data_IF_668157559369
#
_entry.id   IF_668157559369
#
_cell.length_a   1.000
_cell.length_b   1.000
_cell.length_c   1.000
_cell.angle_alpha   90.00
_cell.angle_beta   90.00
_cell.angle_gamma   90.00
#
_symmetry.space_group_name_H-M   'P 1'
#
loop_
_entity.id
_entity.type
_entity.pdbx_description
1 polymer ?
#
# COMPACT_ATOMS: atom_id res chain seq x y z
N UNK A 1 50.22 -49.49 8.46
CA UNK A 1 48.77 -49.06 8.87
C UNK A 1 48.70 -47.17 9.18
N UNK A 2 50.15 -46.91 9.55
CA UNK A 2 50.01 -45.38 9.30
C UNK A 2 49.62 -44.26 8.82
N UNK A 3 49.92 -44.60 7.29
CA UNK A 3 49.58 -43.82 6.27
C UNK A 3 48.11 -44.30 5.96
N UNK A 4 47.64 -45.55 6.19
CA UNK A 4 45.73 -45.45 5.70
C UNK A 4 45.32 -44.74 6.61
N UNK A 5 45.35 -44.45 7.92
CA UNK A 5 44.85 -43.69 8.76
C UNK A 5 44.80 -41.97 8.53
N UNK A 6 46.31 -41.93 8.49
CA UNK A 6 46.36 -40.27 7.50
C UNK A 6 45.60 -40.29 6.08
N UNK A 7 45.51 -41.10 5.33
CA UNK A 7 44.24 -40.88 4.01
C UNK A 7 42.96 -40.87 4.44
N UNK A 8 42.45 -41.64 5.41
CA UNK A 8 41.36 -41.65 5.89
C UNK A 8 41.41 -40.25 6.33
N UNK A 9 41.72 -39.63 7.40
CA UNK A 9 41.50 -38.67 8.27
C UNK A 9 41.44 -37.31 7.21
N UNK A 10 42.47 -37.48 6.12
CA UNK A 10 42.35 -36.13 4.64
C UNK A 10 40.97 -36.20 4.03
N UNK A 11 40.72 -37.64 3.75
CA UNK A 11 39.27 -37.76 3.04
C UNK A 11 37.84 -37.16 3.98
N UNK A 12 38.36 -37.24 4.85
CA UNK A 12 37.15 -36.89 5.98
C UNK A 12 36.93 -35.39 6.25
N UNK A 13 38.22 -34.18 6.00
CA UNK A 13 38.46 -33.12 5.97
C UNK A 13 37.93 -32.81 4.40
N UNK A 14 38.64 -33.58 3.65
CA UNK A 14 37.74 -32.66 2.16
C UNK A 14 36.44 -32.98 1.80
N UNK A 15 35.36 -33.64 2.80
CA UNK A 15 33.99 -34.08 2.72
C UNK A 15 33.51 -32.60 3.66
N UNK A 16 33.71 -31.84 4.52
CA UNK A 16 33.05 -30.86 5.32
C UNK A 16 33.36 -29.79 4.45
N UNK A 17 34.18 -29.72 3.26
CA UNK A 17 33.89 -28.40 2.31
C UNK A 17 32.91 -28.53 1.21
N UNK A 18 32.28 -29.63 1.23
CA UNK A 18 31.29 -29.17 0.11
C UNK A 18 29.74 -29.26 0.38
N UNK A 19 29.23 -28.77 1.54
CA UNK A 19 28.37 -28.58 2.35
C UNK A 19 27.70 -27.54 1.87
N UNK A 20 28.68 -26.25 1.92
CA UNK A 20 28.31 -24.52 2.14
C UNK A 20 27.86 -23.77 0.79
N UNK A 21 27.55 -24.13 0.40
CA UNK A 21 26.34 -23.28 -0.88
C UNK A 21 24.97 -23.13 -0.69
N UNK A 22 24.89 -22.53 0.20
CA UNK A 22 23.03 -22.57 0.47
C UNK A 22 23.18 -21.44 -0.67
N UNK A 23 22.05 -21.64 -1.69
CA UNK A 23 22.13 -20.45 -2.66
C UNK A 23 20.27 -20.25 -2.40
N UNK A 24 20.36 -19.10 -1.97
CA UNK A 24 19.42 -18.30 -1.62
C UNK A 24 18.36 -18.33 -2.86
N UNK A 25 17.89 -19.31 -3.24
CA UNK A 25 16.55 -19.71 -4.32
C UNK A 25 15.25 -18.17 -3.78
N UNK A 26 15.36 -17.16 -4.43
CA UNK A 26 14.53 -16.19 -4.51
C UNK A 26 13.12 -16.76 -5.77
N UNK A 27 11.52 -16.92 -4.79
CA UNK A 27 10.79 -17.50 -5.86
C UNK A 27 9.93 -16.54 -5.43
N UNK A 28 9.08 -16.26 -6.68
CA UNK A 28 7.83 -15.24 -6.82
C UNK A 28 7.00 -16.10 -5.74
N UNK A 29 6.52 -14.90 -4.83
CA UNK A 29 5.33 -15.43 -3.76
C UNK A 29 4.04 -14.82 -4.29
N UNK A 30 2.94 -14.95 -4.25
CA UNK A 30 1.71 -14.31 -4.35
C UNK A 30 1.44 -13.03 -3.26
N UNK A 31 1.01 -11.78 -4.11
CA UNK A 31 1.21 -10.53 -3.06
C UNK A 31 0.18 -10.46 -1.68
N UNK A 32 -0.88 -10.98 -2.37
CA UNK A 32 -1.78 -11.08 -1.45
C UNK A 32 -1.63 -12.63 0.23
N UNK A 33 -1.05 -13.27 -0.57
CA UNK A 33 -1.32 -14.66 0.06
C UNK A 33 0.29 -14.76 1.10
N UNK A 34 0.73 -13.80 1.60
CA UNK A 34 2.12 -13.54 2.65
C UNK A 34 1.69 -13.91 3.83
N UNK A 35 2.22 -15.51 4.38
CA UNK A 35 2.15 -15.52 5.62
C UNK A 35 3.20 -14.13 6.44
N UNK A 36 2.92 -13.79 7.98
CA UNK A 36 3.88 -12.74 8.42
C UNK A 36 4.78 -13.24 8.45
N UNK A 37 6.07 -12.80 8.13
CA UNK A 37 7.47 -13.01 8.43
C UNK A 37 7.04 -12.45 9.97
N UNK A 38 6.87 -11.66 10.46
CA UNK A 38 7.36 -10.79 11.57
C UNK A 38 5.76 -10.07 12.19
N UNK A 39 5.71 -9.63 13.14
CA UNK A 39 5.11 -8.29 13.81
C UNK A 39 4.90 -7.09 12.66
N UNK A 40 5.69 -6.77 12.06
CA UNK A 40 5.71 -5.64 11.28
C UNK A 40 4.90 -5.25 10.04
N UNK A 41 4.64 -4.14 9.61
CA UNK A 41 3.61 -4.03 8.59
C UNK A 41 4.00 -4.47 7.53
N UNK A 42 3.24 -5.08 6.79
CA UNK A 42 3.62 -6.15 5.57
C UNK A 42 2.90 -5.51 3.91
N UNK A 43 2.98 -6.04 2.88
CA UNK A 43 2.54 -6.08 1.43
C UNK A 43 1.24 -6.69 1.75
N UNK A 44 0.91 -7.67 1.99
CA UNK A 44 -0.30 -8.36 2.38
C UNK A 44 -1.36 -7.47 3.41
N UNK A 45 -0.60 -6.97 4.29
CA UNK A 45 -1.58 -5.92 5.35
C UNK A 45 -1.79 -5.02 4.20
N UNK A 46 -1.28 -4.43 3.97
CA UNK A 46 -1.51 -3.14 2.95
C UNK A 46 -2.69 -3.62 1.99
N UNK A 47 -2.54 -4.49 1.24
CA UNK A 47 -3.32 -4.93 -0.29
C UNK A 47 -5.37 -5.30 1.13
N UNK A 48 -5.08 -6.18 2.04
CA UNK A 48 -6.02 -6.33 2.64
C UNK A 48 -6.58 -5.24 3.50
N UNK A 49 -5.83 -4.12 3.72
CA UNK A 49 -6.75 -2.85 4.32
C UNK A 49 -7.11 -2.18 3.00
N UNK A 50 -6.27 -1.72 2.01
CA UNK A 50 -6.59 -1.50 1.01
C UNK A 50 -8.19 -1.70 0.11
N UNK A 51 -8.24 -2.79 0.27
CA UNK A 51 -9.18 -4.01 -0.38
C UNK A 51 -10.60 -3.78 0.48
N UNK A 52 -10.17 -4.03 1.65
CA UNK A 52 -11.43 -4.06 2.75
C UNK A 52 -12.10 -2.64 2.90
N UNK A 53 -11.58 -1.27 2.82
CA UNK A 53 -11.59 -0.09 3.44
C UNK A 53 -12.71 0.44 1.80
N UNK A 54 -11.93 -0.09 0.54
CA UNK A 54 -12.63 0.85 -0.89
C UNK A 54 -13.77 -0.20 -0.84
N UNK A 55 -13.86 -1.45 -0.88
CA UNK A 55 -15.23 -2.34 -0.93
C UNK A 55 -16.42 -1.72 0.12
N UNK A 56 -15.97 -1.44 1.64
CA UNK A 56 -17.20 -0.79 2.46
C UNK A 56 -17.41 1.00 1.75
N UNK A 57 -16.02 1.44 1.34
CA UNK A 57 -16.90 2.59 0.68
C UNK A 57 -17.58 2.58 -0.21
N UNK A 58 -17.33 2.00 -1.21
CA UNK A 58 -18.10 1.70 -2.23
C UNK A 58 -19.72 1.09 -2.49
N UNK A 59 -19.67 0.25 -1.06
CA UNK A 59 -20.90 -0.66 -1.04
C UNK A 59 -21.70 -0.03 -0.01
N UNK A 60 -21.23 1.38 0.91
CA UNK A 60 -22.10 2.32 1.47
C UNK A 60 -23.39 2.45 0.85
N UNK A 61 -24.38 2.42 1.28
CA UNK A 61 -25.84 2.91 0.34
C UNK A 61 -25.76 4.36 -0.13
N UNK A 62 -25.83 5.13 0.54
CA UNK A 62 -25.84 6.65 0.42
C UNK A 62 -24.27 7.26 -1.20
N UNK A 63 -23.39 6.29 -1.00
CA UNK A 63 -22.27 6.57 -2.01
C UNK A 63 -22.60 5.34 -2.48
N UNK A 64 -23.09 4.61 -3.03
CA UNK A 64 -23.31 3.80 -3.87
C UNK A 64 -24.61 4.07 -4.68
N UNK A 65 -25.78 4.53 -4.05
CA UNK A 65 -26.86 5.23 -4.86
C UNK A 65 -26.04 6.58 -5.69
N UNK A 66 -25.16 7.35 -4.74
CA UNK A 66 -24.80 8.58 -5.97
C UNK A 66 -23.89 8.27 -6.64
N UNK A 67 -22.84 7.06 -6.66
CA UNK A 67 -22.21 6.71 -7.68
C UNK A 67 -22.62 6.00 -8.84
N UNK A 68 -23.86 5.22 -8.53
CA UNK A 68 -24.94 4.86 -9.38
C UNK A 68 -25.62 6.13 -10.79
N UNK A 69 -25.77 7.01 -9.74
CA UNK A 69 -26.31 8.24 -10.97
C UNK A 69 -25.38 8.97 -11.48
N UNK A 70 -23.88 9.13 -10.88
CA UNK A 70 -23.26 10.03 -10.97
C UNK A 70 -21.93 9.35 -10.84
N UNK A 71 -20.45 10.12 -11.73
CA UNK A 71 -19.18 9.56 -10.84
C UNK A 71 -18.74 11.00 -10.31
N UNK A 72 -19.16 10.84 -8.93
CA UNK A 72 -18.28 12.43 -8.51
C UNK A 72 -16.55 12.41 -8.05
N UNK A 73 -16.32 13.57 -8.49
CA UNK A 73 -14.95 13.52 -8.30
C UNK A 73 -14.86 13.66 -6.75
N UNK A 74 -13.60 12.53 -6.88
CA UNK A 74 -12.47 12.02 -5.52
C UNK A 74 -11.45 13.04 -5.99
N UNK A 75 -10.85 13.65 -4.37
CA UNK A 75 -9.48 13.24 -4.17
C UNK A 75 -9.18 12.83 -2.99
N UNK A 76 -8.07 11.87 -3.13
CA UNK A 76 -7.54 10.97 -2.01
C UNK A 76 -6.11 11.76 -1.42
N UNK A 77 -6.50 11.83 0.06
CA UNK A 77 -5.33 12.64 0.42
C UNK A 77 -3.83 11.26 0.96
N UNK A 78 -2.79 11.81 1.04
CA UNK A 78 -1.50 10.80 1.06
C UNK A 78 -1.77 10.35 2.71
N UNK A 79 -2.07 9.08 3.25
CA UNK A 79 -2.30 8.33 4.53
C UNK A 79 -1.32 8.98 5.19
N UNK A 80 -1.63 9.31 6.29
CA UNK A 80 -1.21 10.05 7.43
C UNK A 80 -0.90 8.95 8.17
N UNK A 81 0.46 8.88 8.07
CA UNK A 81 1.36 7.32 9.33
C UNK A 81 1.62 8.53 10.50
N UNK A 82 0.75 7.54 11.78
CA UNK A 82 0.72 7.79 13.31
C UNK A 82 1.45 6.66 13.69
N UNK A 83 1.92 5.88 12.94
CA UNK A 83 2.90 4.23 13.29
C UNK A 83 4.69 5.14 13.85
N UNK A 84 4.97 3.87 14.50
CA UNK A 84 6.42 4.02 14.93
C UNK A 84 7.43 3.47 13.26
N UNK A 85 6.81 3.04 12.66
CA UNK A 85 7.64 2.41 11.38
C UNK A 85 7.36 3.25 9.99
N UNK A 86 8.74 3.63 9.46
CA UNK A 86 8.80 3.39 8.26
C UNK A 86 8.00 3.15 7.08
N UNK A 87 6.63 2.97 7.14
CA UNK A 87 5.94 2.68 6.35
C UNK A 87 5.78 3.32 5.04
N UNK A 88 5.49 3.22 3.73
CA UNK A 88 5.31 3.76 2.47
C UNK A 88 3.64 3.73 2.29
N UNK A 89 3.62 4.94 3.04
CA UNK A 89 1.99 5.57 2.93
C UNK A 89 1.71 6.19 1.72
N UNK A 90 2.81 5.89 0.63
CA UNK A 90 2.66 6.45 -0.65
C UNK A 90 1.85 5.39 -1.62
N UNK A 91 3.00 4.21 -1.24
CA UNK A 91 2.06 3.05 -1.99
C UNK A 91 0.77 2.69 -1.64
N UNK A 92 0.44 2.98 -0.23
CA UNK A 92 -0.97 2.26 0.44
C UNK A 92 -2.12 3.29 -0.17
N UNK A 93 -1.93 4.62 -0.77
CA UNK A 93 -2.29 5.94 -0.80
C UNK A 93 -2.74 5.54 -2.54
N UNK A 94 -1.94 5.11 -3.40
CA UNK A 94 -1.73 4.66 -4.51
C UNK A 94 -2.81 3.43 -5.06
N UNK A 95 -2.67 2.56 -3.85
CA UNK A 95 -3.42 1.42 -3.65
C UNK A 95 -4.58 1.51 -3.99
N UNK A 96 -5.00 2.68 -2.99
CA UNK A 96 -6.33 2.77 -2.79
C UNK A 96 -7.13 3.58 -3.99
N UNK A 97 -5.98 4.59 -4.73
CA UNK A 97 -6.58 4.94 -5.40
C UNK A 97 -7.01 4.95 -6.96
N UNK A 98 -5.91 3.59 -6.97
CA UNK A 98 -5.59 2.52 -8.18
C UNK A 98 -7.52 1.66 -8.30
N UNK A 99 -7.78 1.14 -7.08
CA UNK A 99 -8.83 0.28 -6.39
C UNK A 99 -10.09 1.05 -7.22
N UNK A 100 -10.08 2.55 -6.30
CA UNK A 100 -11.02 3.02 -6.89
C UNK A 100 -11.53 3.67 -8.16
N UNK A 101 -10.18 4.01 -8.82
CA UNK A 101 -10.98 4.54 -10.68
C UNK A 101 -10.98 2.89 -10.90
N UNK A 102 -10.52 2.04 -10.64
CA UNK A 102 -11.03 0.42 -11.25
C UNK A 102 -12.56 -0.02 -10.64
N UNK A 103 -12.83 0.49 -9.80
CA UNK A 103 -14.37 0.50 -9.33
C UNK A 103 -15.50 1.13 -10.35
N UNK A 104 -14.85 2.09 -11.22
CA UNK A 104 -15.59 3.13 -12.04
C UNK A 104 -16.78 3.65 -11.41
N UNK A 105 -16.65 4.30 -10.32
CA UNK A 105 -17.46 4.85 -9.43
C UNK A 105 -17.25 6.00 -9.13
N UNK A 106 -16.04 6.16 -8.90
CA UNK A 106 -15.51 7.71 -8.98
C UNK A 106 -14.49 8.24 -10.31
N UNK A 107 -14.38 9.86 -10.33
CA UNK A 107 -13.16 10.58 -11.32
C UNK A 107 -12.45 10.69 -10.25
N UNK A 108 -11.15 11.20 -10.56
CA UNK A 108 -9.84 11.19 -9.75
C UNK A 108 -9.64 13.02 -10.71
N UNK A 109 -9.06 13.65 -9.54
CA UNK A 109 -8.17 14.81 -10.16
C UNK A 109 -6.61 14.49 -9.63
N UNK A 110 -6.13 13.76 -11.21
CA UNK A 110 -4.63 13.85 -10.63
C UNK A 110 -3.78 15.34 -9.99
N UNK A 111 -4.00 15.56 -9.16
CA UNK A 111 -3.21 16.35 -8.14
C UNK A 111 -1.23 16.22 -8.04
N UNK A 112 -1.12 15.27 -8.54
CA UNK A 112 0.74 15.04 -9.47
C UNK A 112 0.15 15.75 -10.33
N UNK A 113 0.07 17.15 -10.81
CA UNK A 113 0.93 17.80 -12.12
C UNK A 113 1.95 17.15 -12.18
N UNK A 114 1.79 16.11 -13.04
CA UNK A 114 3.01 15.89 -13.98
C UNK A 114 3.68 16.63 -14.53
N UNK A 115 4.60 17.13 -13.84
CA UNK A 115 5.33 18.50 -14.95
C UNK A 115 5.66 17.92 -16.64
N UNK A 116 5.39 16.74 -16.76
CA UNK A 116 5.49 16.45 -17.92
C UNK A 116 3.72 16.26 -18.76
N UNK A 117 3.16 16.59 -18.07
CA UNK A 117 1.32 16.69 -18.36
C UNK A 117 1.15 18.38 -18.61
N UNK A 118 1.42 19.16 -17.47
CA UNK A 118 1.90 20.48 -17.37
C UNK A 118 2.51 21.24 -18.64
N UNK A 119 3.76 20.48 -19.05
CA UNK A 119 4.67 21.16 -19.73
C UNK A 119 4.03 20.31 -21.46
N UNK A 120 2.94 19.43 -21.77
CA UNK A 120 2.26 18.83 -22.52
C UNK A 120 1.20 20.06 -22.75
N UNK A 121 0.23 20.59 -21.69
CA UNK A 121 -0.51 21.35 -21.98
C UNK A 121 0.37 22.43 -22.42
N UNK A 122 1.40 23.31 -21.91
CA UNK A 122 2.13 24.27 -22.50
C UNK A 122 2.15 24.34 -24.22
N UNK A 123 3.05 23.08 -24.09
CA UNK A 123 3.23 22.58 -25.73
C UNK A 123 2.10 22.62 -26.79
N UNK A 124 1.14 21.98 -26.49
CA UNK A 124 -0.11 22.36 -27.16
C UNK A 124 -0.53 23.47 -27.35
N UNK A 125 -0.54 24.71 -26.22
CA UNK A 125 -1.29 25.89 -25.99
C UNK A 125 0.30 26.46 -26.92
N UNK A 126 1.06 26.27 -27.12
CA UNK A 126 1.75 26.99 -27.80
C UNK A 126 2.74 26.49 -29.40
N UNK A 127 3.01 25.33 -29.18
CA UNK A 127 3.27 24.71 -30.72
C UNK A 127 2.67 24.90 -31.87
N UNK A 128 1.10 25.40 -32.11
CA UNK A 128 0.39 26.09 -32.87
C UNK A 128 -0.08 24.93 -33.56
N UNK A 129 0.23 23.26 -33.05
CA UNK A 129 0.19 22.23 -33.77
C UNK A 129 -1.56 21.50 -33.81
N UNK A 130 -2.11 21.79 -32.90
CA UNK A 130 -3.43 21.23 -31.82
C UNK A 130 -4.68 22.39 -32.39
N UNK A 131 -5.42 21.84 -33.21
CA UNK A 131 -6.65 22.87 -33.09
C UNK A 131 -7.41 23.52 -31.62
N UNK A 132 -7.09 24.93 -31.98
CA UNK A 132 -7.37 25.84 -30.76
C UNK A 132 -8.81 25.30 -30.59
N UNK A 133 -9.90 25.01 -31.04
CA UNK A 133 -11.04 24.67 -30.65
C UNK A 133 -10.95 23.42 -29.62
N UNK A 134 -10.09 22.56 -29.40
CA UNK A 134 -10.33 21.50 -28.69
C UNK A 134 -9.00 21.19 -27.51
N UNK A 135 -8.03 22.18 -27.78
CA UNK A 135 -7.00 22.70 -26.79
C UNK A 135 -7.43 22.50 -25.24
N UNK A 136 -6.65 22.00 -24.43
CA UNK A 136 -6.83 22.36 -22.87
C UNK A 136 -6.39 23.63 -22.06
N UNK A 137 -7.43 24.53 -21.68
CA UNK A 137 -7.34 25.46 -21.32
C UNK A 137 -6.64 25.46 -19.71
N UNK A 138 -5.77 25.62 -19.50
CA UNK A 138 -4.78 26.01 -18.16
C UNK A 138 -6.28 26.74 -17.02
N UNK A 139 -5.99 25.87 -15.85
CA UNK A 139 -7.32 26.38 -14.81
C UNK A 139 -8.41 25.85 -15.33
N UNK A 140 -9.17 24.98 -15.99
CA UNK A 140 -10.47 24.77 -16.31
C UNK A 140 -10.75 23.55 -16.13
N UNK A 141 -9.78 22.72 -14.95
CA UNK A 141 -9.53 21.24 -14.20
C UNK A 141 -10.68 20.94 -13.00
N UNK A 142 -11.98 20.18 -13.32
CA UNK A 142 -12.64 20.37 -11.98
C UNK A 142 -12.14 20.04 -10.80
N UNK A 143 -12.99 20.66 -10.54
CA UNK A 143 -13.13 20.87 -8.81
C UNK A 143 -13.38 19.45 -7.88
N UNK A 144 -12.81 19.16 -6.81
CA UNK A 144 -12.77 17.86 -6.03
C UNK A 144 -14.25 17.84 -5.47
N UNK A 145 -15.20 16.84 -5.33
CA UNK A 145 -16.36 17.53 -4.67
C UNK A 145 -16.15 16.75 -3.12
N UNK A 146 -15.55 15.31 -3.35
CA UNK A 146 -15.25 14.82 -2.19
C UNK A 146 -13.67 14.63 -1.92
N UNK A 147 -13.16 14.80 -1.00
CA UNK A 147 -11.66 14.24 0.39
C UNK A 147 -11.95 13.19 0.73
N UNK A 148 -11.01 12.09 0.46
CA UNK A 148 -10.85 10.45 1.03
C UNK A 148 -9.33 11.25 2.16
N UNK A 149 -9.80 10.95 2.99
CA UNK A 149 -8.43 11.21 4.42
C UNK A 149 -8.59 9.99 4.68
N UNK A 150 -7.45 9.68 5.32
CA UNK A 150 -6.68 8.41 6.08
C UNK A 150 -5.74 8.36 7.10
N UNK A 151 -5.55 7.65 7.82
CA UNK A 151 -4.82 7.65 8.85
C UNK A 151 -4.44 6.04 9.69
N UNK A 152 -3.02 5.57 9.55
CA UNK A 152 -2.76 4.72 9.99
C UNK A 152 -1.62 4.68 11.52
N UNK A 153 -2.50 3.83 12.44
CA UNK A 153 -2.07 4.22 13.90
C UNK A 153 -1.25 2.50 14.60
N UNK A 154 -0.43 2.65 15.16
CA UNK A 154 0.08 1.61 15.93
C UNK A 154 -0.06 1.45 17.32
N UNK A 155 -0.50 0.47 18.18
CA UNK A 155 0.07 0.20 19.49
C UNK A 155 0.96 -0.56 19.75
N UNK A 156 1.82 -1.01 20.26
CA UNK A 156 2.92 -1.75 20.62
C UNK A 156 3.17 -2.16 22.10
N UNK A 157 2.54 -3.36 22.38
CA UNK A 157 2.60 -3.58 24.31
C UNK A 157 3.76 -5.16 24.02
N UNK A 158 4.62 -4.77 25.16
CA UNK A 158 5.55 -6.04 25.39
C UNK A 158 5.65 -6.26 26.85
N UNK A 159 5.27 -7.94 27.11
CA UNK A 159 5.22 -8.74 28.11
C UNK A 159 6.79 -9.71 28.30
N UNK A 160 7.54 -9.55 28.65
CA UNK A 160 8.64 -10.61 28.67
C UNK A 160 8.98 -10.85 27.46
N UNK A 161 9.00 -12.29 26.86
CA UNK A 161 8.90 -12.61 25.78
C UNK A 161 8.02 -12.42 24.73
N UNK A 162 6.88 -11.72 24.88
CA UNK A 162 5.92 -11.75 24.21
C UNK A 162 6.28 -10.07 23.58
N UNK A 163 5.63 -9.76 22.07
CA UNK A 163 5.30 -8.67 21.69
C UNK A 163 4.10 -8.87 20.52
N UNK A 164 3.28 -7.72 20.91
CA UNK A 164 1.37 -7.67 20.63
C UNK A 164 1.85 -6.27 20.08
N UNK A 165 1.55 -6.13 18.78
CA UNK A 165 1.23 -5.16 17.53
C UNK A 165 -0.07 -5.11 17.73
N UNK A 166 -1.06 -4.14 17.47
CA UNK A 166 -2.09 -3.55 17.02
C UNK A 166 -1.96 -2.57 16.38
N UNK A 167 -2.46 -2.88 15.08
CA UNK A 167 -2.39 -1.62 13.98
C UNK A 167 -4.02 -1.32 13.78
N UNK A 168 -4.16 0.03 13.41
CA UNK A 168 -5.46 0.82 13.05
C UNK A 168 -5.83 0.97 12.18
N UNK A 169 -6.48 1.31 10.67
CA UNK A 169 -6.52 2.05 9.84
C UNK A 169 -7.90 2.83 9.77
N UNK A 170 -7.99 3.93 9.55
CA UNK A 170 -9.36 4.69 9.55
C UNK A 170 -8.92 5.60 8.19
N UNK A 171 -10.44 5.43 7.53
CA UNK A 171 -10.69 6.41 6.28
C UNK A 171 -11.66 6.71 6.79
N UNK A 172 -12.26 8.10 6.18
CA UNK A 172 -13.16 9.53 5.82
C UNK A 172 -12.94 9.70 4.48
N UNK A 173 -14.58 9.67 4.37
CA UNK A 173 -14.96 10.60 2.61
C UNK A 173 -15.65 12.05 3.69
N UNK A 174 -14.99 12.86 2.95
CA UNK A 174 -15.55 14.43 3.36
C UNK A 174 -16.00 14.77 1.69
N UNK A 175 -17.50 15.54 2.33
CA UNK A 175 -18.17 16.19 1.24
C UNK A 175 -17.64 17.64 1.70
N UNK A 176 -17.00 18.07 0.27
CA UNK A 176 -16.02 19.54 0.32
C UNK A 176 -16.88 20.29 0.52
N UNK A 177 -18.03 20.27 -0.12
CA UNK A 177 -19.02 21.95 -0.15
C UNK A 177 -19.69 21.69 1.46
N UNK A 178 -20.15 20.58 1.57
CA UNK A 178 -21.05 20.64 3.08
C UNK A 178 -20.02 20.69 3.89
N UNK A 179 -18.98 20.38 4.17
CA UNK A 179 -17.77 19.81 4.84
C UNK A 179 -18.44 18.14 6.23
N UNK A 180 -19.51 17.91 5.66
CA UNK A 180 -20.28 16.84 6.78
C UNK A 180 -19.30 15.28 6.12
N UNK A 181 -19.26 15.05 7.02
CA UNK A 181 -18.38 13.22 6.48
C UNK A 181 -19.41 12.58 6.43
N UNK A 182 -19.55 11.99 4.96
CA UNK A 182 -20.49 11.31 4.72
C UNK A 182 -20.40 9.87 4.25
N UNK A 183 -18.92 8.89 5.42
CA UNK A 183 -18.36 7.72 5.37
C UNK A 183 -17.63 7.63 6.01
N UNK A 184 -17.14 6.98 6.99
CA UNK A 184 -15.66 6.63 7.95
C UNK A 184 -16.29 5.39 8.49
N UNK A 185 -15.15 4.38 8.09
CA UNK A 185 -14.69 2.93 8.33
C UNK A 185 -13.47 2.95 9.18
N UNK A 186 -13.36 1.80 10.01
CA UNK A 186 -11.96 1.25 10.24
C UNK A 186 -11.42 -0.24 9.77
N UNK A 187 -10.11 -0.43 9.94
CA UNK A 187 -9.44 -1.66 9.99
C UNK A 187 -8.75 -1.97 10.88
N UNK A 188 -8.85 -2.95 11.62
CA UNK A 188 -7.90 -3.48 12.38
C UNK A 188 -7.19 -4.68 12.06
N UNK A 189 -5.80 -4.68 12.67
CA UNK A 189 -4.67 -5.95 12.64
C UNK A 189 -4.37 -5.70 13.86
N UNK A 190 -3.94 -7.30 14.14
CA UNK A 190 -3.60 -7.58 15.55
C UNK A 190 -2.56 -8.67 15.41
N UNK A 191 -1.28 -8.56 15.67
CA UNK A 191 0.00 -9.06 15.05
C UNK A 191 0.57 -9.94 16.66
N UNK A 192 0.88 -10.91 16.99
CA UNK A 192 1.04 -11.36 18.38
C UNK A 192 2.56 -12.27 17.88
N UNK A 193 3.82 -11.83 18.20
CA UNK A 193 4.88 -12.75 18.49
C UNK A 193 5.07 -13.13 19.76
N UNK A 194 5.98 -14.32 19.67
CA UNK A 194 6.83 -15.38 20.68
C UNK A 194 8.17 -15.17 20.32
N UNK A 195 9.13 -15.22 21.45
CA UNK A 195 10.53 -15.23 20.61
C UNK A 195 10.76 -16.52 21.96
N UNK A 196 11.25 -17.21 21.24
CA UNK A 196 11.06 -18.69 22.15
C UNK A 196 12.98 -18.45 22.80
N UNK A 197 12.94 -18.67 23.84
CA UNK A 197 13.89 -18.67 24.58
C UNK A 197 15.44 -20.16 23.78
N UNK A 198 14.80 -21.00 23.13
CA UNK A 198 15.70 -22.43 22.64
C UNK A 198 15.53 -22.06 21.38
N UNK A 199 16.48 -22.66 20.74
CA UNK A 199 16.75 -22.71 19.34
C UNK A 199 17.26 -21.37 17.85
N UNK A 200 18.23 -21.93 17.46
CA UNK A 200 19.53 -22.65 17.80
C UNK A 200 20.73 -21.94 16.15
#
# INVERSE_FOLDING_TARGET
MRYLRSLLLCLSIAAMFLAGCATTTVQYGDAGSAKPIGTDFGSSDLQQIAEAMVDSLITFPPVAEQTSQRRPVLSVDKVKNKTMQHIDTESVTDSIRAKLIKSGKFRFIDRTTDEAAVEEIKTQQESGLVDKKTAVEFGRQIGAEFLLTANFAEIVQKAGSVTDVYYKFTMNLKNLKTGILEWSDEKEIRKISKRSMFGG
#
